data_IF_552107420231
#
_entry.id   IF_552107420231
#
_cell.length_a   1.000
_cell.length_b   1.000
_cell.length_c   1.000
_cell.angle_alpha   90.00
_cell.angle_beta   90.00
_cell.angle_gamma   90.00
#
_symmetry.space_group_name_H-M   'P 1'
#
loop_
_entity.id
_entity.type
_entity.pdbx_description
1 polymer ?
#
# COMPACT_ATOMS: atom_id res chain seq x y z
N UNK A 1 66.12 -2.81 -7.77
CA UNK A 1 66.88 -1.03 -7.71
C UNK A 1 66.10 0.08 -6.60
N UNK A 2 66.15 -0.02 -5.41
CA UNK A 2 66.16 1.43 -4.99
C UNK A 2 64.84 1.82 -5.06
N UNK A 3 64.12 2.16 -3.85
CA UNK A 3 65.20 2.69 -2.65
C UNK A 3 64.34 2.56 -1.29
N UNK A 4 64.04 2.93 -0.22
CA UNK A 4 63.27 2.78 1.33
C UNK A 4 63.86 4.86 1.40
N UNK A 5 62.74 4.62 1.89
CA UNK A 5 62.82 6.05 2.94
C UNK A 5 62.16 5.98 4.17
N UNK A 6 62.93 5.63 5.37
CA UNK A 6 62.31 5.94 6.62
C UNK A 6 62.30 7.22 7.14
N UNK A 7 61.31 7.79 7.74
CA UNK A 7 61.72 8.73 8.82
C UNK A 7 61.12 9.09 10.18
N UNK A 8 61.45 8.47 11.10
CA UNK A 8 61.29 8.39 12.57
C UNK A 8 61.18 10.02 13.03
N UNK A 9 60.69 11.00 13.59
CA UNK A 9 60.45 11.76 14.53
C UNK A 9 60.38 11.65 16.05
N UNK A 10 60.99 11.40 17.09
CA UNK A 10 61.15 11.21 18.38
C UNK A 10 60.54 12.47 19.30
N UNK A 11 60.05 12.61 20.53
CA UNK A 11 60.28 13.35 21.48
C UNK A 11 59.37 14.54 21.97
N UNK A 12 58.63 15.03 22.30
CA UNK A 12 58.94 15.16 24.26
C UNK A 12 57.86 14.91 24.92
N UNK A 13 58.30 14.58 26.28
CA UNK A 13 57.72 14.86 27.25
C UNK A 13 57.60 15.67 27.87
N UNK A 14 56.83 16.72 28.08
CA UNK A 14 56.55 17.54 29.61
C UNK A 14 55.80 17.00 30.65
N UNK A 15 56.05 17.31 31.76
CA UNK A 15 55.21 16.95 32.67
C UNK A 15 55.48 18.55 33.75
N UNK A 16 54.00 19.06 34.21
CA UNK A 16 54.40 20.31 34.74
C UNK A 16 53.06 20.55 35.74
N UNK A 17 52.92 19.84 37.33
CA UNK A 17 52.59 20.74 38.31
C UNK A 17 50.74 20.98 38.42
N UNK A 18 50.43 19.91 39.27
CA UNK A 18 49.00 20.26 40.14
C UNK A 18 49.49 21.56 40.75
N UNK A 19 48.42 22.47 41.09
CA UNK A 19 48.06 22.73 42.29
C UNK A 19 46.33 22.22 42.37
N UNK A 20 45.84 21.81 43.92
CA UNK A 20 45.40 21.51 44.69
C UNK A 20 44.02 22.83 45.01
N UNK A 21 43.23 23.14 44.96
CA UNK A 21 42.14 23.93 45.44
C UNK A 21 40.80 23.48 45.79
N UNK A 22 40.91 23.41 46.66
CA UNK A 22 39.34 23.84 47.99
C UNK A 22 38.25 22.88 47.62
N UNK A 23 37.21 22.37 48.15
CA UNK A 23 36.12 21.66 48.40
C UNK A 23 34.84 23.08 48.45
N UNK A 24 33.90 22.62 47.55
CA UNK A 24 32.84 23.29 48.03
C UNK A 24 31.69 22.31 47.71
N UNK A 25 31.12 22.04 48.76
CA UNK A 25 29.89 21.07 49.05
C UNK A 25 29.33 20.75 48.04
N UNK A 26 28.48 20.04 46.63
CA UNK A 26 27.20 20.07 46.38
C UNK A 26 26.54 19.07 46.72
N UNK A 27 25.41 18.84 47.31
CA UNK A 27 24.66 18.09 47.22
C UNK A 27 24.10 16.99 46.24
N UNK A 28 24.05 15.25 46.03
CA UNK A 28 23.56 15.22 44.81
C UNK A 28 21.82 15.22 44.95
N UNK A 29 22.09 16.16 43.61
CA UNK A 29 20.62 15.74 43.33
C UNK A 29 19.89 14.85 42.63
N UNK A 30 19.28 14.18 43.07
CA UNK A 30 18.51 13.02 43.17
C UNK A 30 17.81 13.45 41.77
N UNK A 31 18.29 12.74 40.63
CA UNK A 31 17.91 12.95 39.68
C UNK A 31 16.65 11.62 38.98
N UNK A 32 15.80 12.61 39.46
CA UNK A 32 14.42 11.48 39.52
C UNK A 32 14.21 10.94 38.30
N UNK A 33 14.69 9.61 38.14
CA UNK A 33 13.78 9.07 36.75
C UNK A 33 12.56 9.60 35.74
N UNK A 34 12.69 10.52 35.09
CA UNK A 34 11.14 10.29 34.40
C UNK A 34 10.54 8.96 33.72
N UNK A 35 9.54 9.08 33.95
CA UNK A 35 8.84 7.86 33.51
C UNK A 35 9.00 7.33 32.12
N UNK A 36 9.69 6.88 32.05
CA UNK A 36 9.65 6.09 30.77
C UNK A 36 8.15 5.59 30.07
N UNK A 37 7.77 6.94 29.02
CA UNK A 37 6.35 6.44 28.31
C UNK A 37 6.64 5.61 27.34
N UNK A 38 6.61 4.46 27.42
CA UNK A 38 6.42 3.11 26.29
C UNK A 38 5.20 4.19 25.69
N UNK A 39 5.96 4.75 24.07
CA UNK A 39 5.36 5.03 23.16
C UNK A 39 4.16 4.03 22.57
N UNK A 40 3.03 4.31 22.84
CA UNK A 40 2.35 3.37 22.08
C UNK A 40 2.35 3.41 20.52
N UNK A 41 3.10 1.91 19.82
CA UNK A 41 3.22 1.67 18.87
C UNK A 41 1.19 2.11 18.02
N UNK A 42 1.64 3.25 16.92
CA UNK A 42 0.43 3.60 16.41
C UNK A 42 -0.58 1.93 15.98
N UNK A 43 -1.18 1.93 16.52
CA UNK A 43 -2.32 0.27 16.46
C UNK A 43 -2.41 0.73 14.78
N UNK A 44 -1.95 -0.14 13.39
CA UNK A 44 -2.25 0.13 12.22
C UNK A 44 -4.29 -0.13 12.49
N UNK A 45 -4.64 1.01 11.34
CA UNK A 45 -5.99 1.04 11.32
C UNK A 45 -6.71 0.53 10.54
N UNK A 46 -5.84 -0.54 10.16
CA UNK A 46 -6.41 -1.53 8.93
C UNK A 46 -7.78 -2.66 8.80
N UNK A 47 -8.16 -2.39 9.91
CA UNK A 47 -9.12 -3.43 10.33
C UNK A 47 -10.80 -2.78 10.81
N UNK A 48 -10.59 -1.27 9.77
CA UNK A 48 -12.30 -0.56 10.39
C UNK A 48 -13.22 -1.69 9.20
N UNK A 49 -13.86 -1.80 9.33
CA UNK A 49 -15.22 -2.63 8.62
C UNK A 49 -16.23 -1.23 8.98
N UNK A 50 -16.30 -0.30 7.83
CA UNK A 50 -17.48 0.93 8.26
C UNK A 50 -18.66 -0.14 7.07
N UNK A 51 -19.48 -0.30 8.06
CA UNK A 51 -21.25 -0.85 7.68
C UNK A 51 -22.01 1.02 7.42
N UNK A 52 -22.04 1.06 6.36
CA UNK A 52 -23.12 2.63 5.88
C UNK A 52 -24.61 1.78 6.48
N UNK A 53 -25.17 1.90 7.61
CA UNK A 53 -26.53 2.09 7.97
C UNK A 53 -27.43 2.41 7.21
N UNK A 54 -27.60 3.38 6.04
CA UNK A 54 -28.15 4.16 5.26
C UNK A 54 -29.19 3.44 4.81
N UNK A 55 -28.79 2.16 4.05
CA UNK A 55 -28.82 1.12 2.72
C UNK A 55 -28.94 -0.36 3.35
N UNK A 56 -30.50 -0.51 3.79
CA UNK A 56 -30.74 -1.74 4.10
C UNK A 56 -30.13 -1.84 5.34
N UNK A 57 -30.23 -2.12 6.64
CA UNK A 57 -30.04 -2.79 7.97
C UNK A 57 -29.11 -4.18 7.63
N UNK A 58 -27.83 -4.10 7.54
CA UNK A 58 -27.13 -5.46 8.03
C UNK A 58 -26.49 -5.56 9.42
N UNK A 59 -26.31 -6.93 9.53
CA UNK A 59 -26.16 -7.88 11.06
C UNK A 59 -24.68 -7.41 10.48
N UNK A 60 -23.81 -6.51 11.57
CA UNK A 60 -22.46 -6.45 10.88
C UNK A 60 -22.06 -7.88 11.81
N UNK A 61 -22.36 -8.49 13.06
CA UNK A 61 -21.43 -9.61 13.26
C UNK A 61 -21.51 -10.97 12.05
N UNK A 62 -22.50 -11.04 11.49
CA UNK A 62 -22.66 -11.86 10.06
C UNK A 62 -21.83 -11.20 9.17
N UNK A 63 -21.61 -10.07 8.79
CA UNK A 63 -21.24 -9.27 7.66
C UNK A 63 -19.52 -9.86 8.16
N UNK A 64 -19.23 -9.67 9.35
CA UNK A 64 -17.94 -9.84 9.96
C UNK A 64 -17.58 -11.40 9.39
N UNK A 65 -18.37 -12.29 10.02
CA UNK A 65 -18.49 -13.77 9.84
C UNK A 65 -18.08 -14.33 8.60
N UNK A 66 -18.25 -13.57 7.21
CA UNK A 66 -18.33 -13.68 6.05
C UNK A 66 -16.97 -13.03 5.46
N UNK A 67 -16.62 -11.99 6.22
CA UNK A 67 -14.73 -11.59 6.05
C UNK A 67 -13.65 -12.38 6.46
N UNK A 68 -14.13 -13.15 7.76
CA UNK A 68 -13.20 -14.40 8.04
C UNK A 68 -13.22 -15.01 6.89
N UNK A 69 -14.47 -16.20 6.85
CA UNK A 69 -14.70 -16.90 5.99
C UNK A 69 -13.68 -16.52 4.36
N UNK A 70 -13.62 -15.71 4.14
CA UNK A 70 -13.12 -15.25 2.88
C UNK A 70 -11.65 -14.77 2.68
N UNK A 71 -10.54 -14.18 4.17
CA UNK A 71 -9.84 -14.00 4.63
C UNK A 71 -8.84 -15.06 3.78
N UNK A 72 -8.62 -16.49 3.92
CA UNK A 72 -7.64 -17.12 3.42
C UNK A 72 -7.51 -17.42 1.54
N UNK A 73 -8.85 -16.99 0.52
CA UNK A 73 -9.67 -17.14 -0.22
C UNK A 73 -8.72 -15.69 -0.87
N UNK A 74 -8.57 -14.64 -0.17
CA UNK A 74 -8.14 -13.48 -0.12
C UNK A 74 -6.47 -13.26 -0.35
N UNK A 75 -5.98 -13.85 0.83
CA UNK A 75 -4.71 -14.13 0.67
C UNK A 75 -3.78 -15.44 0.05
N UNK A 76 -4.99 -16.18 -0.47
CA UNK A 76 -4.15 -16.93 -1.75
C UNK A 76 -4.39 -16.22 -2.87
N UNK A 77 -5.48 -15.01 -3.32
CA UNK A 77 -5.18 -14.47 -4.80
C UNK A 77 -3.67 -13.48 -4.42
N UNK A 78 -3.60 -13.13 -3.08
CA UNK A 78 -1.88 -11.86 -3.21
C UNK A 78 -0.91 -13.55 -3.41
N UNK A 79 -1.08 -14.59 -2.58
CA UNK A 79 0.23 -15.21 -3.11
C UNK A 79 0.37 -16.07 -4.40
N UNK A 80 -0.36 -15.98 -5.12
CA UNK A 80 -0.91 -16.36 -6.64
C UNK A 80 -0.30 -15.27 -7.31
N UNK A 81 -0.43 -14.01 -7.16
CA UNK A 81 0.00 -12.37 -7.92
C UNK A 81 1.43 -12.11 -7.37
N UNK A 82 1.62 -12.76 -6.10
CA UNK A 82 3.16 -12.92 -6.13
C UNK A 82 4.38 -13.32 -6.74
N UNK A 83 4.06 -14.68 -7.46
CA UNK A 83 4.50 -14.99 -8.27
C UNK A 83 5.07 -14.63 -9.66
N UNK A 84 3.80 -13.85 -9.66
CA UNK A 84 4.37 -12.76 -10.77
C UNK A 84 4.69 -11.42 -10.32
N UNK A 85 4.17 -10.78 -9.53
CA UNK A 85 4.70 -9.72 -9.01
C UNK A 85 5.65 -9.36 -7.75
N UNK A 86 6.68 -10.13 -7.78
CA UNK A 86 7.60 -10.41 -6.46
C UNK A 86 7.26 -8.95 -5.32
N UNK A 87 7.22 -8.38 -5.83
CA UNK A 87 7.12 -7.22 -4.67
C UNK A 87 5.97 -6.96 -4.71
N UNK A 88 4.60 -7.57 -4.72
CA UNK A 88 3.21 -7.70 -4.67
C UNK A 88 2.79 -7.12 -3.09
N UNK A 89 2.40 -6.21 -2.63
CA UNK A 89 1.85 -5.69 -1.28
C UNK A 89 1.19 -4.33 -1.50
N UNK A 90 0.57 -4.22 -0.52
CA UNK A 90 -0.18 -3.10 -0.36
C UNK A 90 -1.75 -3.20 0.60
N UNK A 91 -2.35 -1.94 0.39
CA UNK A 91 -3.84 -1.85 0.73
C UNK A 91 -4.75 -2.19 -0.29
N UNK A 92 -6.15 -2.82 -0.03
CA UNK A 92 -6.98 -2.83 -1.17
C UNK A 92 -8.31 -2.63 0.05
N UNK A 93 -9.24 -1.74 -0.75
CA UNK A 93 -10.62 -1.76 -0.33
C UNK A 93 -11.68 -2.25 -1.45
N UNK A 94 -12.66 -2.87 -0.38
CA UNK A 94 -13.60 -3.15 -1.86
C UNK A 94 -15.05 -2.69 -1.34
N UNK A 95 -15.63 -2.19 -1.87
CA UNK A 95 -17.52 -1.80 -1.86
C UNK A 95 -17.91 -3.40 -2.07
N UNK A 96 -19.00 -3.89 -1.88
CA UNK A 96 -19.84 -4.71 -1.85
C UNK A 96 -20.93 -4.20 -1.83
N UNK A 97 -22.03 -4.37 -2.60
CA UNK A 97 -23.52 -4.40 -3.06
C UNK A 97 -24.12 -5.60 -3.02
N UNK A 98 -24.85 -5.79 -2.01
CA UNK A 98 -25.79 -6.91 -1.30
C UNK A 98 -27.15 -6.76 -1.68
N UNK A 99 -27.67 -7.27 -2.77
CA UNK A 99 -29.13 -7.52 -2.47
C UNK A 99 -30.10 -7.88 -1.96
N UNK A 100 -31.54 -8.31 -1.88
CA UNK A 100 -32.66 -8.63 -1.20
C UNK A 100 -32.10 -10.08 -0.61
N UNK A 101 -31.65 -10.95 -1.55
CA UNK A 101 -31.34 -12.48 -1.69
C UNK A 101 -30.44 -12.62 -0.98
N UNK A 102 -28.85 -11.68 -0.40
CA UNK A 102 -27.75 -12.10 0.43
C UNK A 102 -26.70 -12.59 -0.62
N UNK A 103 -27.10 -11.82 -2.01
CA UNK A 103 -26.16 -11.97 -3.09
C UNK A 103 -25.27 -10.64 -3.30
N UNK A 104 -23.91 -10.85 -3.30
CA UNK A 104 -22.83 -9.74 -3.98
C UNK A 104 -23.33 -9.32 -5.34
N UNK A 105 -24.32 -8.25 -5.73
CA UNK A 105 -24.45 -7.61 -7.27
C UNK A 105 -23.68 -7.04 -7.75
N UNK A 106 -23.12 -5.89 -6.81
CA UNK A 106 -22.64 -5.28 -7.24
C UNK A 106 -20.77 -4.95 -5.90
N UNK A 107 -19.81 -5.61 -6.65
CA UNK A 107 -18.41 -5.68 -5.91
C UNK A 107 -17.54 -5.31 -6.80
N UNK A 108 -16.59 -4.22 -6.55
CA UNK A 108 -15.50 -3.43 -6.90
C UNK A 108 -14.30 -3.28 -5.58
N UNK A 109 -13.30 -2.82 -6.82
CA UNK A 109 -12.02 -2.44 -5.56
C UNK A 109 -12.38 -0.52 -5.60
N UNK A 110 -12.74 -0.56 -4.79
CA UNK A 110 -12.53 1.31 -3.97
C UNK A 110 -11.39 1.88 -4.20
N UNK A 111 -10.41 1.53 -3.49
CA UNK A 111 -9.19 2.10 -3.49
C UNK A 111 -7.85 0.62 -3.26
N UNK A 112 -7.19 0.82 -4.22
CA UNK A 112 -5.88 -0.03 -4.23
C UNK A 112 -4.42 0.42 -4.18
N UNK A 113 -3.74 0.08 -3.63
CA UNK A 113 -2.32 0.13 -3.90
C UNK A 113 -1.24 -1.10 -4.53
N UNK A 114 -2.55 -2.42 -4.33
CA UNK A 114 -1.58 -3.41 -4.52
C UNK A 114 -1.23 -3.51 -5.54
N UNK A 115 -1.86 -2.75 -7.02
CA UNK A 115 -1.30 -2.93 -8.49
C UNK A 115 -1.29 -3.71 -8.61
N UNK A 116 -2.10 -4.56 -9.29
CA UNK A 116 -2.05 -5.78 -9.90
C UNK A 116 -3.94 -6.64 -9.91
N UNK A 117 -4.48 -5.98 -11.68
CA UNK A 117 -5.36 -6.28 -11.64
C UNK A 117 -5.78 -7.67 -11.81
N UNK A 118 -4.89 -8.82 -11.99
CA UNK A 118 -5.36 -10.40 -11.68
C UNK A 118 -5.94 -10.52 -10.75
N UNK A 119 -5.12 -10.21 -9.63
CA UNK A 119 -5.22 -10.38 -7.88
C UNK A 119 -6.36 -9.58 -7.82
N UNK A 120 -6.49 -8.35 -7.80
CA UNK A 120 -7.60 -7.61 -7.12
C UNK A 120 -9.14 -8.49 -8.07
N UNK A 121 -8.89 -8.78 -9.16
CA UNK A 121 -9.90 -9.74 -9.97
C UNK A 121 -10.13 -11.11 -8.94
N UNK A 122 -9.36 -11.74 -8.87
CA UNK A 122 -9.79 -13.18 -7.88
C UNK A 122 -10.32 -12.71 -6.99
N UNK A 123 -9.69 -11.73 -6.14
CA UNK A 123 -10.30 -11.19 -4.77
C UNK A 123 -11.63 -10.86 -5.11
N UNK A 124 -11.99 -9.91 -6.07
CA UNK A 124 -13.65 -9.64 -6.51
C UNK A 124 -14.29 -10.73 -6.52
N UNK A 125 -13.78 -11.48 -7.10
CA UNK A 125 -14.52 -13.19 -7.50
C UNK A 125 -14.43 -14.32 -6.51
N UNK A 126 -13.99 -14.04 -5.18
CA UNK A 126 -14.11 -14.27 -3.79
C UNK A 126 -15.02 -14.18 -2.64
N UNK A 127 -15.14 -12.58 -2.73
CA UNK A 127 -16.15 -11.86 -2.46
C UNK A 127 -17.69 -12.08 -2.97
N UNK A 128 -17.98 -12.18 -4.25
CA UNK A 128 -19.20 -12.53 -5.16
C UNK A 128 -19.07 -13.85 -4.87
N UNK A 129 -18.79 -14.62 -4.83
CA UNK A 129 -18.73 -16.43 -4.69
C UNK A 129 -19.78 -16.41 -3.11
N UNK A 130 -19.61 -15.47 -2.27
CA UNK A 130 -20.07 -15.55 -0.95
C UNK A 130 -21.82 -15.21 -0.45
N UNK A 131 -22.68 -16.11 0.11
CA UNK A 131 -23.58 -15.34 0.32
C UNK A 131 -23.33 -14.28 1.83
N UNK A 132 -24.20 -13.15 1.12
CA UNK A 132 -24.00 -12.59 2.17
C UNK A 132 -25.26 -12.60 3.68
N UNK A 133 -25.90 -11.89 4.59
CA UNK A 133 -26.84 -11.75 5.09
C UNK A 133 -27.34 -11.05 4.31
N UNK A 134 -28.85 -11.13 4.54
CA UNK A 134 -30.06 -10.84 3.89
C UNK A 134 -30.33 -9.37 4.73
N UNK A 135 -30.05 -8.09 3.87
CA UNK A 135 -30.46 -6.86 4.42
C UNK A 135 -32.03 -6.85 4.51
N UNK A 136 -32.11 -6.26 5.78
CA UNK A 136 -33.28 -5.58 6.35
C UNK A 136 -34.01 -4.50 5.60
N UNK A 137 -35.08 -3.79 5.85
CA UNK A 137 -35.91 -3.58 5.46
C UNK A 137 -36.30 -2.75 4.07
N UNK A 138 -35.89 -3.97 3.41
CA UNK A 138 -36.67 -3.95 1.97
C UNK A 138 -35.43 -3.20 0.89
N UNK A 139 -34.42 -2.76 1.16
CA UNK A 139 -32.94 -1.91 0.75
C UNK A 139 -32.14 -2.66 0.36
N UNK A 140 -31.07 -2.52 -0.48
CA UNK A 140 -29.73 -3.36 -0.78
C UNK A 140 -29.19 -2.67 0.57
N UNK A 141 -28.15 -3.71 0.36
CA UNK A 141 -27.01 -3.72 1.81
C UNK A 141 -25.97 -3.10 1.20
N UNK A 142 -24.84 -2.82 1.78
CA UNK A 142 -24.00 -1.62 1.46
C UNK A 142 -22.56 -2.06 2.58
N UNK A 143 -21.26 -2.54 1.73
CA UNK A 143 -20.29 -3.11 2.99
C UNK A 143 -19.09 -2.60 1.93
N UNK A 144 -18.30 -2.07 2.93
CA UNK A 144 -16.89 -1.12 3.00
C UNK A 144 -15.73 -2.02 3.33
N UNK A 145 -14.65 -2.72 2.92
CA UNK A 145 -13.84 -3.14 4.06
C UNK A 145 -12.21 -3.34 3.19
N UNK A 146 -11.34 -2.84 4.24
CA UNK A 146 -10.27 -2.47 3.41
C UNK A 146 -9.40 -3.49 4.43
N UNK A 147 -8.00 -4.44 3.61
CA UNK A 147 -7.30 -5.24 3.55
C UNK A 147 -5.45 -4.65 3.34
N UNK A 148 -4.68 -4.96 4.15
CA UNK A 148 -3.53 -4.62 4.37
C UNK A 148 -2.86 -6.38 3.70
N UNK A 149 -1.62 -6.23 2.96
CA UNK A 149 -1.54 -7.02 2.37
C UNK A 149 -0.04 -6.64 2.17
N UNK A 150 0.91 -7.54 3.57
CA UNK A 150 2.41 -7.44 3.34
C UNK A 150 3.55 -7.86 2.13
N UNK A 151 4.10 -7.13 1.80
CA UNK A 151 5.30 -8.34 0.73
C UNK A 151 5.50 -9.16 1.20
N UNK A 152 5.76 -10.35 0.51
CA UNK A 152 6.85 -11.75 1.21
C UNK A 152 8.05 -11.08 1.33
N UNK A 153 8.11 -11.71 2.78
CA UNK A 153 9.28 -11.72 3.61
C UNK A 153 10.60 -11.47 2.82
N UNK A 154 11.55 -10.08 3.28
CA UNK A 154 13.03 -10.01 2.95
C UNK A 154 13.18 -9.58 1.35
N UNK A 155 11.73 -9.48 0.54
CA UNK A 155 12.16 -8.51 -0.84
C UNK A 155 12.30 -7.01 -0.05
N UNK A 156 13.32 -6.66 -0.69
CA UNK A 156 13.40 -4.65 -0.38
C UNK A 156 12.27 -4.43 -1.17
N UNK A 157 11.29 -3.45 -0.45
CA UNK A 157 10.32 -2.87 -1.05
C UNK A 157 11.08 -1.91 -2.43
N UNK A 158 10.05 -1.61 -3.03
CA UNK A 158 10.30 -1.03 -4.48
C UNK A 158 10.51 0.14 -4.18
N UNK A 159 11.11 0.88 -5.12
CA UNK A 159 11.16 2.28 -4.96
C UNK A 159 9.91 3.08 -5.25
N UNK A 160 9.36 4.04 -4.07
CA UNK A 160 8.19 4.74 -4.07
C UNK A 160 8.17 6.13 -5.02
N UNK A 161 7.74 6.05 -5.95
CA UNK A 161 7.74 7.10 -7.02
C UNK A 161 6.27 7.74 -6.68
N UNK A 162 6.52 8.95 -6.63
CA UNK A 162 4.75 10.35 -6.97
C UNK A 162 4.14 10.20 -8.48
N UNK A 163 3.21 11.14 -8.41
CA UNK A 163 2.90 11.40 -10.02
C UNK A 163 4.07 12.27 -10.25
N UNK A 164 4.52 13.11 -9.57
CA UNK A 164 5.52 13.77 -10.01
C UNK A 164 6.91 13.33 -11.16
N UNK A 165 6.88 12.13 -10.39
CA UNK A 165 8.33 11.57 -11.29
C UNK A 165 7.65 11.00 -12.56
N UNK A 166 6.67 10.93 -12.80
CA UNK A 166 5.69 10.58 -14.26
C UNK A 166 4.86 11.27 -14.61
N UNK A 167 5.01 12.23 -14.52
CA UNK A 167 4.27 13.42 -15.07
C UNK A 167 4.44 13.61 -16.70
N UNK A 168 5.43 13.34 -17.14
CA UNK A 168 5.79 13.03 -19.03
C UNK A 168 4.80 12.17 -19.12
N UNK A 169 4.79 11.28 -18.82
CA UNK A 169 3.92 9.65 -18.70
C UNK A 169 2.72 9.90 -19.08
N UNK A 170 2.47 10.53 -17.68
CA UNK A 170 0.61 10.82 -17.50
C UNK A 170 -0.01 11.94 -18.38
N UNK A 171 1.09 13.47 -19.06
CA UNK A 171 0.23 13.95 -20.18
C UNK A 171 -0.12 12.96 -20.90
N UNK A 172 0.47 12.43 -21.64
CA UNK A 172 0.15 10.96 -22.52
C UNK A 172 -0.79 10.03 -21.82
N UNK A 173 -1.07 9.50 -20.72
CA UNK A 173 -1.79 8.76 -20.49
C UNK A 173 -3.03 9.36 -20.10
N UNK A 174 -3.61 10.07 -20.32
CA UNK A 174 -4.62 11.19 -19.92
C UNK A 174 -5.65 11.01 -21.25
N UNK A 175 -4.58 11.51 -22.08
CA UNK A 175 -5.29 11.31 -23.56
C UNK A 175 -5.83 9.94 -23.98
N UNK A 176 -5.18 8.60 -23.79
CA UNK A 176 -5.32 7.57 -24.34
C UNK A 176 -6.11 6.88 -22.99
N UNK A 177 -6.85 7.62 -21.83
CA UNK A 177 -7.65 7.41 -21.25
C UNK A 177 -8.73 7.11 -21.20
N UNK A 178 -8.87 8.76 -22.04
CA UNK A 178 -10.34 9.56 -22.50
C UNK A 178 -10.73 8.30 -23.51
N UNK A 179 -9.86 7.54 -24.15
CA UNK A 179 -10.56 6.67 -25.52
C UNK A 179 -11.66 5.63 -24.23
N UNK A 180 -11.00 5.01 -23.23
CA UNK A 180 -11.79 3.96 -22.62
C UNK A 180 -12.94 4.58 -21.60
N UNK A 181 -12.52 5.74 -21.13
CA UNK A 181 -13.60 6.43 -20.14
C UNK A 181 -14.56 7.25 -20.79
N UNK A 182 -14.25 7.82 -22.18
CA UNK A 182 -14.93 8.91 -22.21
C UNK A 182 -15.43 9.98 -21.58
N UNK A 183 -13.92 10.64 -20.69
CA UNK A 183 -13.55 11.63 -20.56
C UNK A 183 -14.18 11.38 -19.09
N UNK A 184 -14.56 10.59 -18.40
CA UNK A 184 -15.47 10.65 -17.24
C UNK A 184 -14.91 9.49 -16.16
N UNK A 185 -15.17 10.32 -14.74
CA UNK A 185 -14.44 9.29 -13.92
C UNK A 185 -13.10 9.82 -13.61
N UNK A 186 -12.44 9.86 -12.29
CA UNK A 186 -11.45 9.67 -11.60
C UNK A 186 -10.91 8.20 -11.54
N UNK A 187 -9.82 7.70 -11.81
CA UNK A 187 -9.42 6.04 -11.78
C UNK A 187 -8.12 6.05 -10.82
N UNK A 188 -8.30 5.60 -9.87
CA UNK A 188 -6.94 5.08 -8.95
C UNK A 188 -6.08 4.03 -9.77
N UNK A 189 -5.01 4.33 -10.07
CA UNK A 189 -3.91 3.43 -10.97
C UNK A 189 -3.00 3.43 -9.90
N UNK A 190 -2.37 2.13 -9.25
CA UNK A 190 -1.04 1.53 -9.21
C UNK A 190 -0.32 0.58 -10.16
N UNK A 191 0.61 0.90 -10.35
CA UNK A 191 1.59 0.48 -11.55
C UNK A 191 3.31 -0.01 -10.51
N UNK A 192 3.54 -1.11 -11.09
CA UNK A 192 5.03 -1.43 -11.04
C UNK A 192 5.34 -1.46 -12.26
N UNK A 193 7.05 -0.38 -12.21
CA UNK A 193 7.62 -0.12 -13.14
C UNK A 193 9.02 -0.96 -13.23
N UNK A 194 9.35 -1.71 -13.89
CA UNK A 194 10.78 -2.46 -14.25
C UNK A 194 11.88 -1.76 -14.02
N UNK A 195 13.19 -1.97 -14.17
CA UNK A 195 14.14 -1.33 -14.61
C UNK A 195 14.75 -0.67 -15.61
N UNK A 196 13.75 -1.11 -16.58
CA UNK A 196 13.63 -0.74 -18.30
C UNK A 196 12.47 0.24 -18.14
N UNK A 197 11.46 0.58 -17.53
CA UNK A 197 10.27 1.46 -17.76
C UNK A 197 9.32 0.90 -18.43
N UNK A 198 8.97 -0.46 -17.91
CA UNK A 198 7.84 -1.10 -18.45
C UNK A 198 6.60 -1.29 -16.98
N UNK A 199 5.71 -1.03 -17.31
CA UNK A 199 4.56 -1.18 -16.43
C UNK A 199 4.38 -2.78 -16.37
N UNK A 200 5.40 -3.73 -15.42
CA UNK A 200 5.22 -4.75 -15.27
C UNK A 200 3.80 -5.55 -14.60
N UNK A 201 2.77 -4.69 -13.66
CA UNK A 201 1.76 -5.21 -13.01
C UNK A 201 1.10 -3.44 -13.19
N UNK A 202 -0.27 -3.68 -13.30
CA UNK A 202 -1.18 -2.20 -13.14
C UNK A 202 -2.22 -3.05 -12.45
N UNK A 203 -3.20 -2.00 -11.49
CA UNK A 203 -4.48 -2.03 -10.71
C UNK A 203 -4.97 -0.92 -10.86
N UNK A 204 -6.37 -1.06 -11.00
CA UNK A 204 -6.99 0.37 -11.30
C UNK A 204 -7.91 0.22 -10.40
N UNK A 205 -8.54 1.21 -9.72
CA UNK A 205 -9.91 1.65 -8.93
C UNK A 205 -10.75 2.25 -9.88
N UNK A 206 -11.95 2.03 -9.95
CA UNK A 206 -12.76 2.89 -10.57
C UNK A 206 -13.44 3.75 -9.68
N UNK A 207 -14.29 5.22 -9.88
CA UNK A 207 -14.63 5.71 -9.31
C UNK A 207 -16.46 5.18 -8.67
N UNK A 208 -16.81 4.24 -9.30
CA UNK A 208 -18.01 4.10 -9.05
C UNK A 208 -18.07 2.22 -9.80
N UNK A 209 -19.19 2.36 -9.62
CA UNK A 209 -19.70 0.16 -10.25
C UNK A 209 -19.86 0.68 -12.10
N UNK A 210 -20.09 1.41 -12.43
CA UNK A 210 -19.87 1.98 -13.60
C UNK A 210 -19.12 1.90 -14.40
N UNK A 211 -17.92 2.62 -13.93
CA UNK A 211 -16.37 2.23 -14.44
C UNK A 211 -15.62 0.96 -14.49
N UNK A 212 -16.53 0.16 -13.76
CA UNK A 212 -15.55 -1.24 -13.28
C UNK A 212 -15.18 -1.84 -14.83
N UNK A 213 -16.10 -1.22 -15.61
CA UNK A 213 -16.45 -1.93 -17.14
C UNK A 213 -15.19 -1.49 -17.94
N UNK A 214 -14.71 -0.36 -17.55
CA UNK A 214 -13.78 0.45 -18.31
C UNK A 214 -12.08 0.28 -17.35
N UNK A 215 -12.42 -0.74 -16.66
CA UNK A 215 -10.77 -1.09 -16.01
C UNK A 215 -10.01 -1.94 -16.94
N UNK A 216 -10.08 -2.67 -17.58
CA UNK A 216 -9.58 -3.61 -18.64
C UNK A 216 -8.90 -2.93 -18.99
N UNK A 217 -9.90 -1.70 -19.63
CA UNK A 217 -9.02 -1.10 -21.26
C UNK A 217 -8.03 -0.07 -20.67
N UNK A 218 -7.97 0.61 -19.26
CA UNK A 218 -7.22 1.35 -18.36
C UNK A 218 -6.15 0.66 -18.30
N UNK A 219 -6.19 -0.33 -17.60
CA UNK A 219 -5.03 -1.36 -17.44
C UNK A 219 -3.69 -1.60 -18.45
N UNK A 220 -4.60 -1.80 -20.03
CA UNK A 220 -3.89 -2.01 -21.19
C UNK A 220 -3.44 -0.57 -21.63
N UNK A 221 -4.09 0.38 -21.38
CA UNK A 221 -3.53 1.54 -21.99
C UNK A 221 -2.30 2.02 -20.27
N UNK A 222 -2.17 2.07 -19.72
CA UNK A 222 -0.75 2.06 -18.69
C UNK A 222 0.13 0.63 -19.06
N UNK A 223 -0.14 -0.78 -19.20
CA UNK A 223 0.82 -1.57 -19.39
C UNK A 223 1.50 -1.62 -20.34
N UNK A 224 0.66 -0.35 -21.68
CA UNK A 224 1.53 -0.31 -22.66
C UNK A 224 2.19 1.00 -23.39
N UNK A 225 2.02 1.76 -21.76
CA UNK A 225 3.05 2.89 -21.97
C UNK A 225 4.46 2.52 -21.21
N UNK A 226 5.25 4.14 -21.96
CA UNK A 226 6.33 4.30 -21.45
C UNK A 226 6.85 4.94 -20.11
N UNK A 227 7.66 4.48 -19.57
CA UNK A 227 8.23 5.11 -18.30
C UNK A 227 9.64 5.41 -18.31
N UNK A 228 9.85 6.23 -17.34
CA UNK A 228 11.04 6.54 -17.00
C UNK A 228 11.84 5.52 -16.74
N UNK A 229 12.77 5.32 -16.76
CA UNK A 229 13.80 3.66 -15.96
C UNK A 229 13.74 4.47 -14.33
N UNK A 230 13.74 3.86 -13.50
CA UNK A 230 13.48 3.71 -11.97
C UNK A 230 15.38 3.38 -11.36
N UNK A 231 16.00 2.80 -12.50
CA UNK A 231 17.14 2.83 -12.06
C UNK A 231 17.56 1.11 -11.69
N UNK A 232 18.04 0.83 -11.34
CA UNK A 232 19.15 -0.45 -10.82
C UNK A 232 17.77 -1.45 -10.23
N UNK A 233 16.11 -0.89 -10.11
CA UNK A 233 15.39 -1.29 -8.95
C UNK A 233 14.12 -1.31 -9.63
N UNK A 234 13.18 -2.19 -9.15
CA UNK A 234 11.60 -1.36 -9.82
C UNK A 234 11.24 -0.23 -8.96
N UNK A 235 10.12 0.48 -9.52
CA UNK A 235 9.99 1.44 -8.58
C UNK A 235 8.24 1.00 -8.77
N UNK A 236 7.19 1.97 -7.85
CA UNK A 236 5.84 1.28 -7.25
C UNK A 236 5.15 2.91 -7.14
N UNK A 237 4.24 3.26 -8.22
CA UNK A 237 3.74 4.67 -8.51
C UNK A 237 2.26 4.46 -8.31
N UNK A 238 1.73 5.66 -7.54
CA UNK A 238 0.13 5.74 -7.46
C UNK A 238 -0.06 6.85 -8.39
N UNK A 239 -1.15 6.88 -9.49
CA UNK A 239 -1.67 8.50 -9.49
C UNK A 239 -2.87 8.61 -10.14
N UNK A 240 -3.43 9.12 -10.80
CA UNK A 240 -4.82 9.41 -11.35
C UNK A 240 -4.87 9.19 -12.82
N UNK A 241 -5.89 9.07 -13.21
CA UNK A 241 -6.56 9.03 -14.78
C UNK A 241 -7.94 9.32 -14.42
#
# INVERSE_FOLDING_TARGET
MHTMYRSIHLGTLLVLSVPTLLACGSRPVEVAAAPTTKQAQPKRESDSIVVSSEVGGLDEDAVNGVFEKVQSGLTNCVRKGARRVELLGGDVAFFVGINLSGQAEDTRVERSTLGDRETESCMIAVLKSRSWPKPVGGRKGQVHKAFSFDMPNEARPPVEWSADDVEDTLRKLHRRADKCTGGSGTYQVTAYIDTRGSAISVGVAPPDTSGEAKVDCLVEVVKNAKFKSPGSYPAKVSFEL
#
